data_IF_680431417662
#
_entry.id   IF_680431417662
#
_cell.length_a   1.000
_cell.length_b   1.000
_cell.length_c   1.000
_cell.angle_alpha   90.00
_cell.angle_beta   90.00
_cell.angle_gamma   90.00
#
_symmetry.space_group_name_H-M   'P 1'
#
loop_
_entity.id
_entity.type
_entity.pdbx_description
1 polymer ?
#
# COMPACT_ATOMS: atom_id res chain seq x y z
N UNK A 1 -15.19 -3.55 9.01
CA UNK A 1 -13.90 -4.07 9.42
C UNK A 1 -14.26 -4.92 10.76
N UNK A 2 -13.11 -6.15 10.85
CA UNK A 2 -12.96 -6.65 11.72
C UNK A 2 -13.31 -6.27 13.58
N UNK A 3 -13.53 -5.02 13.77
CA UNK A 3 -13.68 -5.01 15.25
C UNK A 3 -15.09 -3.80 15.32
N UNK A 4 -16.04 -3.71 14.42
CA UNK A 4 -16.52 -2.78 14.05
C UNK A 4 -17.71 -2.05 14.59
N UNK A 5 -18.47 -3.72 15.47
CA UNK A 5 -19.49 -3.87 15.87
C UNK A 5 -19.37 -4.60 17.44
N UNK A 6 -17.92 -4.30 17.97
CA UNK A 6 -17.56 -4.62 19.32
C UNK A 6 -17.24 -3.19 20.23
N UNK A 7 -18.48 -3.29 21.17
CA UNK A 7 -18.74 -2.41 22.11
C UNK A 7 -17.36 -2.40 22.45
N UNK A 8 -16.15 -1.83 22.40
CA UNK A 8 -14.55 -1.94 23.22
C UNK A 8 -14.51 -0.42 23.54
N UNK A 9 -14.67 -0.07 24.85
CA UNK A 9 -14.33 1.12 25.33
C UNK A 9 -12.91 1.35 25.12
N UNK A 10 -12.36 2.80 25.01
CA UNK A 10 -11.12 3.32 24.63
C UNK A 10 -10.20 3.24 25.59
N UNK A 11 -10.55 2.85 26.99
CA UNK A 11 -9.71 1.97 27.39
C UNK A 11 -8.93 0.67 27.43
N UNK A 12 -9.70 -0.57 26.45
CA UNK A 12 -9.74 -1.69 26.17
C UNK A 12 -8.99 -1.65 24.76
N UNK A 13 -8.96 -0.30 24.14
CA UNK A 13 -8.30 -0.67 22.46
C UNK A 13 -7.03 0.22 22.87
N UNK A 14 -7.02 0.85 23.36
CA UNK A 14 -6.01 1.59 24.01
C UNK A 14 -4.71 0.22 24.81
N UNK A 15 -5.40 -0.38 25.74
CA UNK A 15 -4.60 -1.48 26.73
C UNK A 15 -3.91 -2.66 25.46
N UNK A 16 -5.04 -2.66 24.25
CA UNK A 16 -4.67 -3.62 23.68
C UNK A 16 -3.72 -3.13 22.48
N UNK A 17 -3.69 -2.47 21.98
CA UNK A 17 -2.90 -1.31 21.38
C UNK A 17 -1.55 -1.25 21.81
N UNK A 18 -1.42 -0.83 23.43
CA UNK A 18 -0.30 -1.12 23.91
C UNK A 18 0.31 -2.39 24.24
N UNK A 19 -0.44 -3.40 25.07
CA UNK A 19 -0.40 -4.91 24.96
C UNK A 19 0.02 -5.65 24.27
N UNK A 20 -0.33 -5.57 22.80
CA UNK A 20 -0.20 -6.96 21.95
C UNK A 20 0.20 -6.02 20.41
N UNK A 21 0.16 -5.16 20.35
CA UNK A 21 0.73 -4.72 18.99
C UNK A 21 1.99 -3.89 18.59
N UNK A 22 2.15 -3.13 19.96
CA UNK A 22 3.32 -2.50 19.57
C UNK A 22 4.16 -3.08 20.35
N UNK A 23 6.04 -3.36 19.67
CA UNK A 23 7.00 -4.01 20.00
C UNK A 23 7.82 -2.96 19.85
N UNK A 24 9.22 -3.18 20.39
CA UNK A 24 10.53 -2.79 19.77
C UNK A 24 10.49 -1.30 20.07
N UNK A 25 11.25 -0.21 18.86
CA UNK A 25 11.19 0.86 19.05
C UNK A 25 9.42 1.62 19.25
N UNK A 26 8.91 1.35 18.07
CA UNK A 26 7.17 2.03 18.57
C UNK A 26 6.76 1.99 20.51
N UNK A 27 7.43 1.16 20.68
CA UNK A 27 6.79 0.86 21.83
C UNK A 27 7.47 1.92 22.84
N UNK A 28 8.92 1.88 22.98
CA UNK A 28 9.65 3.15 23.45
C UNK A 28 9.03 4.69 23.58
N UNK A 29 8.57 4.30 21.84
CA UNK A 29 8.13 6.10 21.53
C UNK A 29 7.18 6.10 22.57
N UNK A 30 5.82 5.51 22.86
CA UNK A 30 4.58 5.74 23.29
C UNK A 30 4.91 5.57 24.90
N UNK A 31 6.03 4.81 25.39
CA UNK A 31 6.21 4.52 26.51
C UNK A 31 6.75 6.08 27.24
N UNK A 32 7.56 6.64 26.21
CA UNK A 32 7.87 8.33 26.38
C UNK A 32 6.68 9.39 26.10
N UNK A 33 5.77 8.98 25.84
CA UNK A 33 4.72 10.12 25.61
C UNK A 33 4.19 10.87 26.80
N UNK A 34 3.40 11.66 27.37
CA UNK A 34 2.91 12.52 28.73
C UNK A 34 1.98 11.53 28.83
N UNK A 35 1.84 11.16 30.28
CA UNK A 35 0.71 10.16 30.46
C UNK A 35 -0.56 10.44 30.23
N UNK A 36 -0.80 12.21 30.29
CA UNK A 36 -1.64 12.75 30.22
C UNK A 36 -2.35 12.67 28.57
N UNK A 37 -1.58 11.97 27.68
CA UNK A 37 -2.01 11.88 26.39
C UNK A 37 -2.11 10.17 26.36
N UNK A 38 -1.41 9.36 27.01
CA UNK A 38 -1.77 8.15 26.76
C UNK A 38 -3.01 7.60 27.65
N UNK A 39 -3.66 8.28 28.74
CA UNK A 39 -4.98 7.99 29.51
C UNK A 39 -6.01 9.33 29.06
N UNK A 40 -6.42 9.51 27.46
CA UNK A 40 -7.05 9.93 26.82
C UNK A 40 -7.77 9.01 25.97
N UNK A 41 -9.01 8.97 24.89
CA UNK A 41 -9.33 8.58 24.20
C UNK A 41 -8.81 7.89 23.10
N UNK A 42 -9.33 7.02 23.10
CA UNK A 42 -8.42 5.52 21.48
C UNK A 42 -7.55 6.55 20.64
N UNK A 43 -9.04 7.92 19.88
CA UNK A 43 -8.28 8.53 18.34
C UNK A 43 -7.17 9.79 18.74
N UNK A 44 -7.26 10.40 20.35
CA UNK A 44 -6.35 10.90 20.70
C UNK A 44 -5.11 10.25 20.55
N UNK A 45 -5.09 9.54 21.31
CA UNK A 45 -3.42 8.77 21.35
C UNK A 45 -3.11 7.94 19.89
N UNK A 46 -3.87 8.23 19.11
CA UNK A 46 -3.79 7.73 17.17
C UNK A 46 -3.38 8.69 16.79
N UNK A 47 -3.59 9.87 17.05
CA UNK A 47 -3.42 11.26 16.39
C UNK A 47 -1.64 11.30 16.91
N UNK A 48 -1.82 11.64 18.05
CA UNK A 48 -0.04 11.82 18.94
C UNK A 48 0.51 11.21 18.34
N UNK A 49 0.43 9.65 18.46
CA UNK A 49 1.27 8.42 17.56
C UNK A 49 1.65 8.34 16.37
N UNK A 50 0.57 9.17 15.72
CA UNK A 50 0.90 9.44 14.32
C UNK A 50 2.00 10.51 14.06
N UNK A 51 1.65 11.78 14.75
CA UNK A 51 2.31 12.85 14.74
C UNK A 51 4.04 12.99 15.00
N UNK A 52 4.16 11.81 16.03
CA UNK A 52 5.64 11.28 16.99
C UNK A 52 5.85 10.46 15.80
N UNK A 53 5.61 9.67 14.96
CA UNK A 53 6.01 8.70 13.61
C UNK A 53 6.44 9.75 12.97
N UNK A 54 5.48 10.77 12.40
CA UNK A 54 5.89 11.39 11.30
C UNK A 54 7.15 12.38 11.18
N UNK A 55 7.47 12.49 12.39
CA UNK A 55 8.49 13.45 13.24
C UNK A 55 9.86 12.65 12.86
N UNK A 56 9.55 11.17 13.04
CA UNK A 56 10.44 10.63 12.22
C UNK A 56 10.68 9.92 11.19
N UNK A 57 11.90 10.35 10.71
CA UNK A 57 11.95 9.63 8.97
C UNK A 57 12.22 9.17 8.37
N UNK A 58 11.57 7.75 8.66
CA UNK A 58 11.24 6.31 8.77
C UNK A 58 9.72 6.15 8.33
N UNK A 59 9.06 7.02 9.07
CA UNK A 59 7.70 6.73 8.89
C UNK A 59 6.83 7.59 7.64
N UNK A 60 7.83 8.50 7.16
CA UNK A 60 7.66 8.84 5.42
C UNK A 60 8.16 7.90 4.44
N UNK A 61 9.01 6.78 4.77
CA UNK A 61 9.18 6.08 3.70
C UNK A 61 8.54 4.79 3.59
N UNK A 62 8.29 3.92 5.02
CA UNK A 62 7.24 3.02 5.24
C UNK A 62 5.86 3.37 4.31
N UNK A 63 4.96 4.59 4.62
CA UNK A 63 4.15 4.80 3.44
C UNK A 63 4.30 4.70 1.95
N UNK A 64 5.31 5.47 1.22
CA UNK A 64 5.47 4.68 0.10
C UNK A 64 5.96 3.73 -0.46
N UNK A 65 6.09 2.81 0.51
CA UNK A 65 7.20 1.94 0.14
C UNK A 65 5.81 0.75 0.57
N UNK A 66 4.97 0.59 1.03
CA UNK A 66 3.74 -0.19 1.65
C UNK A 66 2.92 0.05 0.10
N UNK A 67 2.72 1.20 0.17
CA UNK A 67 2.06 1.73 -1.52
C UNK A 67 2.61 1.35 -2.94
N UNK A 68 3.50 1.32 -2.87
CA UNK A 68 4.50 0.55 -3.87
C UNK A 68 4.00 -0.83 -3.92
N UNK A 69 4.76 -1.38 -2.49
CA UNK A 69 4.34 -3.09 -2.48
C UNK A 69 2.99 -3.56 -2.92
N UNK A 70 2.14 -2.39 -2.83
CA UNK A 70 0.50 -2.86 -2.57
C UNK A 70 -0.11 -2.34 -4.43
N UNK A 71 0.66 -1.94 -5.15
CA UNK A 71 0.22 -1.47 -6.40
C UNK A 71 -0.02 -2.00 -6.99
N UNK A 72 -1.32 -2.35 -7.71
CA UNK A 72 -1.99 -3.01 -8.92
C UNK A 72 -2.64 -2.58 -9.10
N UNK A 73 -2.43 -2.84 -10.86
CA UNK A 73 -3.46 -2.48 -11.82
C UNK A 73 -4.60 -1.95 -11.72
N UNK A 74 -5.22 -1.12 -11.35
CA UNK A 74 -6.40 -0.57 -11.23
C UNK A 74 -6.95 0.43 -12.37
N UNK A 75 -5.87 0.64 -13.20
CA UNK A 75 -6.40 1.77 -14.48
C UNK A 75 -5.68 0.92 -15.87
N UNK A 76 -5.66 2.12 -16.51
CA UNK A 76 -4.80 1.38 -17.88
C UNK A 76 -3.27 1.53 -17.62
N UNK A 77 -2.61 0.89 -18.23
CA UNK A 77 -1.10 0.52 -18.48
C UNK A 77 -0.38 1.67 -18.28
N UNK A 78 -0.59 3.34 -18.84
CA UNK A 78 0.12 4.10 -19.19
C UNK A 78 -0.01 5.02 -17.48
N UNK A 79 -1.53 5.05 -17.01
CA UNK A 79 -1.42 5.90 -15.69
C UNK A 79 -0.93 4.39 -14.41
N UNK A 80 -0.83 3.42 -14.98
CA UNK A 80 -0.81 2.61 -13.87
C UNK A 80 1.01 2.67 -14.29
N UNK A 81 1.77 3.14 -14.76
CA UNK A 81 3.53 3.09 -15.20
C UNK A 81 3.57 4.30 -14.58
N UNK A 82 2.92 5.74 -14.77
CA UNK A 82 3.01 6.98 -14.23
C UNK A 82 2.44 6.71 -12.94
N UNK A 83 1.87 6.33 -12.25
CA UNK A 83 2.11 6.09 -10.71
C UNK A 83 3.25 5.09 -9.89
N UNK A 84 3.58 4.12 -10.83
CA UNK A 84 4.97 3.30 -10.51
C UNK A 84 5.88 4.08 -10.39
N UNK A 85 6.14 5.02 -11.33
CA UNK A 85 7.35 6.21 -11.61
C UNK A 85 7.32 6.76 -10.17
N UNK A 86 6.18 7.76 -10.35
CA UNK A 86 6.29 8.85 -8.75
C UNK A 86 6.40 7.82 -7.62
N UNK A 87 5.80 6.48 -7.43
CA UNK A 87 6.14 6.04 -6.08
C UNK A 87 7.64 5.50 -6.30
N UNK A 88 8.01 4.86 -7.16
CA UNK A 88 9.45 4.30 -6.73
C UNK A 88 10.39 5.78 -6.73
N UNK A 89 10.27 6.51 -7.10
CA UNK A 89 11.35 7.72 -7.19
C UNK A 89 11.14 8.74 -5.80
N UNK A 90 9.90 8.31 -5.41
CA UNK A 90 9.68 8.63 -3.78
C UNK A 90 10.17 7.78 -2.04
N UNK A 91 10.12 6.19 -2.71
CA UNK A 91 10.87 5.40 -2.16
C UNK A 91 12.48 5.27 -2.06
N UNK A 92 12.74 5.44 -3.24
CA UNK A 92 14.47 5.13 -3.73
C UNK A 92 14.67 6.88 -4.05
N UNK A 93 14.82 7.91 -3.33
CA UNK A 93 15.12 9.07 -3.83
C UNK A 93 16.65 9.13 -4.61
N UNK A 94 17.67 8.14 -3.89
CA UNK A 94 18.97 8.45 -3.74
C UNK A 94 19.52 7.29 -5.00
N UNK A 95 18.50 6.52 -5.68
CA UNK A 95 18.84 5.05 -6.83
C UNK A 95 19.18 5.48 -7.58
N UNK A 96 19.89 4.95 -8.51
CA UNK A 96 20.59 5.36 -9.96
C UNK A 96 19.59 5.05 -10.66
N UNK A 97 19.26 5.75 -11.88
CA UNK A 97 18.08 5.46 -13.53
C UNK A 97 18.11 4.13 -13.55
N UNK A 98 19.37 3.35 -13.65
CA UNK A 98 19.70 1.95 -13.34
C UNK A 98 19.01 0.88 -12.62
N UNK A 99 19.07 1.25 -11.39
CA UNK A 99 18.46 0.15 -9.98
C UNK A 99 16.65 0.64 -10.22
N UNK A 100 16.30 1.82 -10.00
CA UNK A 100 14.50 2.30 -10.55
C UNK A 100 14.21 1.67 -11.49
N UNK A 101 14.73 1.44 -13.23
CA UNK A 101 14.59 1.11 -14.09
C UNK A 101 14.47 -0.54 -14.19
N UNK A 102 15.67 -1.30 -13.52
CA UNK A 102 15.17 -2.39 -13.17
C UNK A 102 14.16 -2.97 -12.14
N UNK A 103 14.12 -1.90 -11.06
CA UNK A 103 12.96 -2.61 -10.41
C UNK A 103 11.66 -2.35 -10.62
N UNK A 104 11.25 -1.48 -11.49
CA UNK A 104 10.17 -1.04 -12.15
C UNK A 104 9.96 -2.18 -13.33
N UNK A 105 10.63 -2.43 -13.68
CA UNK A 105 10.37 -3.47 -14.98
C UNK A 105 9.78 -4.61 -14.20
N UNK A 106 10.62 -5.35 -13.28
CA UNK A 106 10.57 -6.50 -12.46
C UNK A 106 8.82 -6.54 -12.17
N UNK A 107 8.61 -5.36 -11.73
CA UNK A 107 7.08 -4.95 -11.11
C UNK A 107 5.88 -4.86 -12.04
N UNK A 108 6.22 -4.64 -13.57
CA UNK A 108 5.43 -4.66 -14.77
C UNK A 108 5.91 -6.25 -15.51
N UNK A 109 6.32 -6.96 -14.91
CA UNK A 109 6.57 -8.30 -15.70
C UNK A 109 5.76 -9.03 -14.74
N UNK A 110 5.87 -8.67 -13.49
CA UNK A 110 4.38 -9.52 -12.46
C UNK A 110 2.81 -8.92 -12.40
N UNK A 111 2.95 -7.91 -13.03
CA UNK A 111 1.61 -7.09 -13.48
C UNK A 111 0.47 -8.16 -13.75
N UNK A 112 -0.43 -8.69 -13.05
CA UNK A 112 -2.04 -9.32 -13.99
C UNK A 112 -2.29 -8.05 -14.85
N UNK A 113 -2.13 -8.87 -16.44
CA UNK A 113 -2.53 -7.95 -17.76
C UNK A 113 -3.84 -8.84 -17.96
N UNK A 114 -4.83 -8.52 -17.28
CA UNK A 114 -6.17 -9.54 -17.24
C UNK A 114 -6.56 -8.91 -19.05
N UNK A 115 -6.15 -7.84 -19.30
CA UNK A 115 -6.56 -7.38 -20.79
C UNK A 115 -5.76 -8.29 -22.29
N UNK A 116 -4.59 -8.93 -21.65
CA UNK A 116 -3.46 -9.32 -22.27
C UNK A 116 -4.25 -11.08 -22.12
N UNK A 117 -4.82 -11.64 -21.09
CA UNK A 117 -5.45 -12.33 -20.95
C UNK A 117 -6.88 -12.66 -21.50
N UNK A 118 -7.54 -12.02 -21.53
CA UNK A 118 -8.52 -11.99 -22.41
C UNK A 118 -8.52 -11.75 -23.59
N UNK A 119 -7.56 -10.74 -24.00
CA UNK A 119 -7.27 -10.99 -25.70
C UNK A 119 -6.60 -12.08 -26.20
N UNK A 120 -5.85 -12.90 -25.56
CA UNK A 120 -4.91 -13.86 -25.98
C UNK A 120 -6.31 -15.07 -26.13
N UNK A 121 -7.05 -15.12 -24.76
CA UNK A 121 -8.02 -15.96 -25.08
C UNK A 121 -8.99 -16.19 -25.79
N UNK A 122 -9.89 -14.56 -26.22
CA UNK A 122 -10.47 -14.70 -27.34
C UNK A 122 -10.04 -14.63 -28.19
N UNK A 123 -8.84 -14.60 -28.67
CA UNK A 123 -7.76 -15.20 -30.40
C UNK A 123 -7.71 -16.64 -30.33
N UNK A 124 -7.54 -16.77 -29.11
CA UNK A 124 -7.28 -18.75 -29.29
C UNK A 124 -8.91 -19.62 -29.37
N UNK A 125 -10.05 -18.62 -28.69
CA UNK A 125 -11.40 -19.42 -28.66
C UNK A 125 -11.87 -18.93 -29.70
N UNK A 126 -11.59 -17.87 -30.81
CA UNK A 126 -12.38 -17.42 -32.03
C UNK A 126 -12.32 -18.55 -33.19
N UNK A 127 -13.43 -18.42 -33.65
CA UNK A 127 -13.02 -19.07 -34.88
C UNK A 127 -12.44 -18.56 -36.23
N UNK A 128 -11.47 -18.82 -36.95
CA UNK A 128 -10.96 -17.95 -37.78
C UNK A 128 -11.19 -16.73 -38.60
N UNK A 129 -12.56 -17.05 -38.86
CA UNK A 129 -13.55 -15.94 -39.70
C UNK A 129 -14.06 -14.87 -39.17
N UNK A 130 -14.21 -15.50 -37.51
CA UNK A 130 -14.66 -14.21 -36.71
C UNK A 130 -13.65 -13.65 -35.35
N UNK A 131 -12.67 -14.42 -35.63
CA UNK A 131 -11.83 -13.79 -34.64
C UNK A 131 -11.07 -11.93 -34.67
N UNK A 132 -11.64 -11.53 -35.92
CA UNK A 132 -11.68 -9.97 -36.01
C UNK A 132 -13.03 -9.28 -34.99
N UNK A 133 -13.70 -10.14 -35.02
CA UNK A 133 -15.42 -9.68 -34.97
C UNK A 133 -15.26 -9.15 -33.39
N UNK A 134 -14.55 -10.93 -33.09
CA UNK A 134 -14.72 -10.87 -31.63
C UNK A 134 -13.71 -10.34 -30.64
N UNK A 135 -12.28 -9.41 -31.53
CA UNK A 135 -11.21 -9.33 -30.78
C UNK A 135 -12.11 -7.75 -30.66
N UNK A 136 -12.86 -7.38 -31.89
CA UNK A 136 -13.35 -5.80 -31.86
C UNK A 136 -14.17 -5.63 -30.97
N UNK A 137 -14.80 -6.70 -30.09
CA UNK A 137 -16.15 -6.62 -29.61
C UNK A 137 -15.39 -6.52 -27.73
N UNK A 138 -14.31 -6.57 -27.78
CA UNK A 138 -13.77 -6.23 -26.01
C UNK A 138 -13.37 -4.67 -25.89
#
# INVERSE_FOLDING_TARGET
>A
MKYEGLTLNDDMLVHLLLSTKLEGYPRVVVDALPRAIRDVDFAALVVALVEKFTENDYALQVKPYTTLKTLSKRSDVSSYCGELEKLTQRVYPKASEADLSRSKAGKLVLADWPEYLLLYTTMEVAPRDCAYEWVNSL
#
